data_IF_124993138393
#
_entry.id   IF_124993138393
#
_cell.length_a   1.000
_cell.length_b   1.000
_cell.length_c   1.000
_cell.angle_alpha   90.00
_cell.angle_beta   90.00
_cell.angle_gamma   90.00
#
_symmetry.space_group_name_H-M   'P 1'
#
loop_
_entity.id
_entity.type
_entity.pdbx_description
1 polymer ?
#
# COMPACT_ATOMS: atom_id res chain seq x y z
N UNK A 1 -36.56 -15.34 65.75
CA UNK A 1 -35.40 -13.93 64.72
C UNK A 1 -35.42 -14.04 63.79
N UNK A 2 -36.07 -13.27 62.48
CA UNK A 2 -35.87 -13.58 61.06
C UNK A 2 -34.76 -12.07 60.66
N UNK A 3 -34.10 -13.02 60.47
CA UNK A 3 -32.58 -12.58 59.35
C UNK A 3 -32.85 -11.95 58.45
N UNK A 4 -33.01 -10.65 57.85
CA UNK A 4 -33.13 -9.61 57.19
C UNK A 4 -31.71 -9.54 56.33
N UNK A 5 -31.53 -10.19 55.63
CA UNK A 5 -30.36 -10.43 54.44
C UNK A 5 -30.14 -9.15 53.06
N UNK A 6 -30.04 -8.01 53.43
CA UNK A 6 -30.22 -6.80 52.76
C UNK A 6 -29.03 -6.89 51.58
N UNK A 7 -28.98 -7.24 50.55
CA UNK A 7 -28.81 -7.42 49.02
C UNK A 7 -28.59 -6.12 48.49
N UNK A 8 -27.09 -5.31 48.75
CA UNK A 8 -27.25 -3.82 47.66
C UNK A 8 -26.55 -4.41 46.60
N UNK A 9 -27.77 -4.32 45.64
CA UNK A 9 -27.08 -4.29 44.52
C UNK A 9 -26.29 -2.77 44.04
N UNK A 10 -24.80 -3.26 43.88
CA UNK A 10 -24.04 -1.70 42.95
C UNK A 10 -24.94 -2.23 41.39
N UNK A 11 -25.72 -0.81 41.21
CA UNK A 11 -25.91 -0.31 40.19
C UNK A 11 -24.36 -0.55 39.55
N UNK A 12 -24.30 -1.30 38.41
CA UNK A 12 -23.44 -0.90 37.33
C UNK A 12 -23.57 0.03 36.29
N UNK A 13 -23.40 1.10 36.59
CA UNK A 13 -23.63 2.40 35.36
C UNK A 13 -22.68 1.93 34.62
N UNK A 14 -23.83 1.56 33.39
CA UNK A 14 -22.95 1.21 31.87
C UNK A 14 -22.14 2.43 31.38
N UNK A 15 -21.07 1.95 31.17
CA UNK A 15 -20.34 3.05 30.80
C UNK A 15 -20.84 4.11 29.77
N UNK A 16 -21.24 5.29 30.24
CA UNK A 16 -21.64 6.48 29.53
C UNK A 16 -20.81 6.21 27.79
N UNK A 17 -21.95 6.55 26.93
CA UNK A 17 -21.30 7.07 25.32
C UNK A 17 -21.43 8.24 25.80
N UNK A 18 -20.33 8.93 26.12
CA UNK A 18 -19.73 10.25 26.23
C UNK A 18 -19.86 10.85 24.95
N UNK A 19 -20.36 11.87 24.20
CA UNK A 19 -20.28 12.30 23.08
C UNK A 19 -19.05 12.87 22.46
N UNK A 20 -18.86 12.00 21.65
CA UNK A 20 -17.44 12.66 20.91
C UNK A 20 -17.38 14.09 20.66
N UNK A 21 -18.22 14.72 20.68
CA UNK A 21 -19.01 16.04 19.95
C UNK A 21 -18.28 17.05 21.50
N UNK A 22 -18.53 16.62 22.85
CA UNK A 22 -18.21 17.56 23.79
C UNK A 22 -16.38 17.77 23.96
N UNK A 23 -15.82 16.45 23.65
CA UNK A 23 -14.08 16.24 23.95
C UNK A 23 -13.46 17.07 22.97
N UNK A 24 -14.13 17.77 21.18
CA UNK A 24 -13.25 18.11 20.75
C UNK A 24 -13.00 19.79 21.16
N UNK A 25 -13.47 20.12 22.17
CA UNK A 25 -13.12 21.18 23.13
C UNK A 25 -12.59 21.22 24.18
N UNK A 26 -12.07 20.06 24.42
CA UNK A 26 -10.90 19.87 25.70
C UNK A 26 -9.27 20.55 25.55
N UNK A 27 -9.12 21.02 26.78
CA UNK A 27 -7.72 21.25 26.69
C UNK A 27 -6.68 20.47 26.03
N UNK A 28 -7.19 18.86 26.43
CA UNK A 28 -6.50 17.39 25.96
C UNK A 28 -6.63 17.70 23.99
N UNK A 29 -7.98 17.97 23.50
CA UNK A 29 -7.86 18.25 22.24
C UNK A 29 -6.96 19.06 21.39
N UNK A 30 -7.40 20.20 22.39
CA UNK A 30 -6.40 21.54 21.94
C UNK A 30 -5.00 21.00 21.92
N UNK A 31 -4.35 20.37 23.09
CA UNK A 31 -3.06 19.83 22.76
C UNK A 31 -2.45 19.10 21.91
N UNK A 32 -3.99 18.24 21.72
CA UNK A 32 -3.29 17.32 20.64
C UNK A 32 -2.98 17.84 19.00
N UNK A 33 -3.72 19.40 18.73
CA UNK A 33 -3.60 19.75 17.58
C UNK A 33 -2.92 20.81 17.37
N UNK A 34 -1.96 20.72 19.12
CA UNK A 34 -0.71 21.48 19.19
C UNK A 34 0.34 20.88 18.82
N UNK A 35 0.28 19.45 19.09
CA UNK A 35 1.41 18.30 18.79
C UNK A 35 1.41 18.24 16.91
N UNK A 36 0.51 18.30 16.85
CA UNK A 36 0.06 17.78 15.28
C UNK A 36 0.25 18.81 13.96
N UNK A 37 0.15 20.24 14.71
CA UNK A 37 0.83 21.08 13.66
C UNK A 37 2.21 21.52 13.99
N UNK A 38 3.00 20.68 15.02
CA UNK A 38 4.29 20.98 14.97
C UNK A 38 5.49 19.87 15.24
N UNK A 39 4.43 19.18 14.89
CA UNK A 39 5.57 17.65 14.19
C UNK A 39 5.18 17.42 12.72
N UNK A 40 6.69 17.34 12.61
CA UNK A 40 6.38 16.54 11.03
C UNK A 40 5.63 15.11 11.29
N UNK A 41 5.38 14.81 9.82
CA UNK A 41 4.63 13.32 9.47
C UNK A 41 5.04 12.55 9.45
N UNK A 42 6.91 12.62 8.97
CA UNK A 42 7.51 11.12 9.15
C UNK A 42 8.45 11.22 11.21
N UNK A 43 8.03 12.40 11.64
CA UNK A 43 8.32 11.63 13.09
C UNK A 43 7.26 11.73 13.84
N UNK A 44 6.15 11.83 13.47
CA UNK A 44 4.54 11.77 13.98
C UNK A 44 4.38 9.42 13.68
N UNK A 45 4.66 9.69 12.37
CA UNK A 45 4.88 7.77 11.93
C UNK A 45 5.77 7.42 12.82
N UNK A 46 7.06 7.55 12.84
CA UNK A 46 8.06 6.80 13.65
C UNK A 46 7.63 6.81 15.32
N UNK A 47 7.45 8.18 15.88
CA UNK A 47 6.92 8.11 17.24
C UNK A 47 5.99 6.63 17.78
N UNK A 48 4.48 6.53 16.64
CA UNK A 48 3.55 6.08 16.17
C UNK A 48 3.77 4.24 16.40
N UNK A 49 4.78 4.11 15.32
CA UNK A 49 5.34 3.14 15.35
C UNK A 49 6.44 2.06 16.29
N UNK A 50 7.47 3.29 16.88
CA UNK A 50 7.99 2.70 18.72
C UNK A 50 7.03 2.69 19.60
N UNK A 51 6.28 3.40 19.57
CA UNK A 51 4.68 2.76 20.58
C UNK A 51 3.77 1.48 20.62
N UNK A 52 4.06 0.88 19.43
CA UNK A 52 3.67 -0.28 18.97
C UNK A 52 5.09 -1.65 19.14
N UNK A 53 6.15 -0.98 19.75
CA UNK A 53 7.77 -2.29 19.73
C UNK A 53 8.10 -1.74 21.88
N UNK A 54 8.24 -2.97 22.10
CA UNK A 54 8.73 -3.29 23.62
C UNK A 54 9.57 -1.77 23.76
N UNK A 55 9.51 -1.06 24.85
CA UNK A 55 8.60 -1.71 25.92
C UNK A 55 7.50 -0.94 26.16
N UNK A 56 7.24 0.24 25.51
CA UNK A 56 5.77 1.32 25.25
C UNK A 56 4.46 0.61 25.10
N UNK A 57 4.60 -0.59 24.52
CA UNK A 57 3.81 -1.76 24.26
C UNK A 57 2.00 -1.43 24.72
N UNK A 58 1.32 -0.73 23.16
CA UNK A 58 -0.03 -0.27 23.63
C UNK A 58 -0.55 -1.65 24.00
N UNK A 59 -1.91 -1.66 24.80
CA UNK A 59 -2.47 -2.97 25.13
C UNK A 59 -3.38 -3.42 24.17
N UNK A 60 -3.94 -4.33 23.55
CA UNK A 60 -5.15 -4.32 22.37
C UNK A 60 -6.36 -4.25 22.21
N UNK A 61 -6.65 -3.48 23.60
CA UNK A 61 -7.68 -2.55 23.84
C UNK A 61 -7.46 -1.20 22.86
N UNK A 62 -6.22 -0.49 23.46
CA UNK A 62 -5.79 0.81 22.88
C UNK A 62 -5.08 0.63 21.77
N UNK A 63 -4.85 -0.41 20.83
CA UNK A 63 -4.70 -0.39 19.53
C UNK A 63 -6.23 -0.58 19.25
N UNK A 64 -7.19 -1.24 19.35
CA UNK A 64 -8.22 -1.30 18.90
C UNK A 64 -9.33 0.11 18.67
N UNK A 65 -9.18 0.69 19.62
CA UNK A 65 -9.45 2.35 19.98
C UNK A 65 -8.54 3.51 18.97
N UNK A 66 -7.30 3.15 18.88
CA UNK A 66 -6.75 3.89 17.58
C UNK A 66 -7.16 3.70 16.52
N UNK A 67 -7.27 2.53 16.05
CA UNK A 67 -7.95 2.25 14.66
C UNK A 67 -9.28 2.70 14.60
N UNK A 68 -10.04 2.47 15.44
CA UNK A 68 -11.31 3.36 15.12
C UNK A 68 -11.17 4.93 15.02
N UNK A 69 -10.63 5.49 15.89
CA UNK A 69 -10.13 6.37 15.84
C UNK A 69 -9.63 6.86 14.20
N UNK A 70 -8.87 6.44 13.86
CA UNK A 70 -8.18 6.63 12.68
C UNK A 70 -9.34 6.11 11.62
N UNK A 71 -10.13 5.12 11.89
CA UNK A 71 -11.28 5.13 10.99
C UNK A 71 -12.15 5.92 11.22
N UNK A 72 -12.66 6.75 12.28
CA UNK A 72 -13.52 7.59 12.01
C UNK A 72 -12.91 9.18 10.94
N UNK A 73 -11.95 9.21 11.68
CA UNK A 73 -11.32 10.49 10.57
C UNK A 73 -10.70 10.13 9.65
N UNK A 74 -11.41 8.90 8.99
CA UNK A 74 -11.17 9.27 7.53
C UNK A 74 -9.79 8.96 6.90
N UNK A 75 -9.04 8.13 7.57
CA UNK A 75 -7.63 7.56 7.40
C UNK A 75 -7.46 6.76 6.37
N UNK A 76 -6.88 6.40 5.21
CA UNK A 76 -7.10 5.84 3.89
C UNK A 76 -6.47 4.12 4.96
N UNK A 77 -6.88 3.15 4.57
CA UNK A 77 -6.54 1.72 4.85
C UNK A 77 -7.23 1.59 6.45
N UNK A 78 -7.50 2.26 6.89
CA UNK A 78 -7.77 2.04 8.36
C UNK A 78 -8.86 1.41 8.92
N UNK A 79 -9.91 1.64 7.96
CA UNK A 79 -10.56 0.39 7.76
C UNK A 79 -10.43 -0.92 7.02
N UNK A 80 -9.78 -0.91 6.50
CA UNK A 80 -9.09 -2.51 5.58
C UNK A 80 -7.95 -2.65 6.89
N UNK A 81 -7.35 -2.45 7.45
CA UNK A 81 -6.31 -2.52 8.25
C UNK A 81 -6.94 -3.95 9.24
N UNK A 82 -8.04 -4.07 10.07
CA UNK A 82 -8.19 -4.53 10.93
C UNK A 82 -8.70 -5.72 10.60
N UNK A 83 -8.87 -5.96 9.09
CA UNK A 83 -9.39 -6.77 8.33
C UNK A 83 -8.33 -7.97 7.56
N UNK A 84 -7.42 -7.22 7.36
CA UNK A 84 -6.24 -7.31 7.19
C UNK A 84 -5.36 -8.15 8.26
N UNK A 85 -4.90 -7.97 9.31
CA UNK A 85 -4.54 -7.99 10.67
C UNK A 85 -4.92 -9.68 10.77
N UNK A 86 -6.18 -10.11 10.13
CA UNK A 86 -6.38 -11.09 10.50
C UNK A 86 -6.43 -12.17 9.15
N UNK A 87 -5.89 -11.31 8.20
CA UNK A 87 -5.74 -11.97 6.65
C UNK A 87 -4.58 -12.70 6.32
N UNK A 88 -4.72 -14.14 6.74
CA UNK A 88 -3.56 -15.46 6.31
C UNK A 88 -3.55 -15.67 4.92
N UNK A 89 -4.32 -15.16 4.37
CA UNK A 89 -4.65 -15.87 2.69
C UNK A 89 -3.31 -15.61 1.94
N UNK A 90 -2.51 -16.71 1.62
CA UNK A 90 -1.53 -16.34 0.92
C UNK A 90 -1.75 -16.05 -1.14
N UNK A 91 -0.93 -14.87 -1.71
CA UNK A 91 -1.54 -14.61 -2.64
C UNK A 91 0.19 -14.55 -3.36
N UNK A 92 -0.14 -14.77 -4.56
CA UNK A 92 0.84 -14.82 -5.95
C UNK A 92 0.67 -13.41 -6.41
N UNK A 93 1.93 -12.52 -6.13
CA UNK A 93 2.39 -11.39 -6.44
C UNK A 93 2.42 -11.31 -8.35
N UNK A 94 1.84 -10.78 -9.24
CA UNK A 94 1.78 -10.51 -10.08
C UNK A 94 2.99 -9.48 -10.70
N UNK A 95 3.63 -8.64 -10.29
CA UNK A 95 5.14 -8.12 -10.44
C UNK A 95 6.25 -9.06 -10.21
N UNK A 96 6.73 -9.87 -8.99
CA UNK A 96 7.44 -9.82 -8.85
C UNK A 96 7.48 -11.35 -8.74
N UNK A 97 6.67 -12.35 -8.80
CA UNK A 97 6.04 -13.46 -8.58
C UNK A 97 6.14 -14.24 -7.69
N UNK A 98 6.43 -14.02 -6.25
CA UNK A 98 6.68 -14.35 -4.89
C UNK A 98 5.27 -14.14 -4.47
N UNK A 99 4.95 -15.55 -3.48
CA UNK A 99 4.17 -15.71 -2.55
C UNK A 99 4.12 -14.35 -1.46
N UNK A 100 3.12 -14.21 -1.21
CA UNK A 100 2.99 -13.24 0.35
C UNK A 100 1.85 -13.20 0.82
N UNK A 101 1.61 -12.81 2.17
CA UNK A 101 0.47 -12.11 2.48
C UNK A 101 0.19 -10.85 3.05
N UNK A 102 -0.59 -10.38 2.90
CA UNK A 102 -1.33 -8.86 2.13
C UNK A 102 -1.11 -7.75 3.77
N UNK A 103 -1.00 -9.13 5.34
CA UNK A 103 -0.19 -8.27 6.73
C UNK A 103 0.68 -7.36 6.64
N UNK A 104 1.79 -8.54 5.41
CA UNK A 104 2.95 -8.39 5.80
C UNK A 104 3.44 -7.52 4.71
N UNK A 105 2.70 -7.03 3.12
CA UNK A 105 2.98 -6.33 2.16
C UNK A 105 3.24 -4.50 2.56
N UNK A 106 4.00 -4.17 3.05
CA UNK A 106 4.81 -2.84 3.31
C UNK A 106 4.86 -2.29 1.71
N UNK A 107 5.09 -0.78 2.25
CA UNK A 107 5.98 -0.36 0.91
C UNK A 107 7.18 -0.48 0.20
N UNK A 108 8.02 -1.40 0.63
CA UNK A 108 9.28 -1.76 0.46
C UNK A 108 9.12 -3.59 0.29
N UNK A 109 8.21 -4.22 0.53
CA UNK A 109 8.20 -5.55 0.52
C UNK A 109 8.27 -6.47 -1.18
N UNK A 110 7.51 -5.70 -1.94
CA UNK A 110 7.83 -5.93 -3.42
C UNK A 110 8.86 -5.53 -3.81
N UNK A 111 10.27 -5.83 -3.86
CA UNK A 111 11.39 -5.90 -4.66
C UNK A 111 11.76 -6.72 -5.78
N UNK A 112 12.81 -5.53 -7.08
CA UNK A 112 12.85 -6.73 -8.07
C UNK A 112 13.95 -5.86 -8.51
N UNK A 113 14.89 -6.52 -8.58
CA UNK A 113 16.48 -6.62 -9.05
C UNK A 113 16.53 -5.90 -10.65
N UNK A 114 17.52 -4.97 -10.61
CA UNK A 114 17.59 -5.00 -12.30
C UNK A 114 17.83 -6.27 -12.73
N UNK A 115 17.32 -6.64 -14.30
CA UNK A 115 18.27 -7.30 -15.25
C UNK A 115 20.08 -7.10 -15.11
N UNK A 116 20.44 -8.36 -15.62
CA UNK A 116 21.94 -8.54 -15.84
C UNK A 116 22.12 -7.11 -16.58
N UNK A 117 22.91 -6.61 -16.55
CA UNK A 117 23.84 -5.88 -17.30
C UNK A 117 24.61 -6.23 -18.31
N UNK A 118 24.20 -5.67 -19.74
CA UNK A 118 25.07 -5.93 -21.02
C UNK A 118 26.32 -5.09 -20.59
N UNK A 119 27.35 -5.26 -20.70
CA UNK A 119 28.65 -4.83 -21.25
C UNK A 119 28.01 -3.99 -22.48
N UNK A 120 29.03 -2.74 -22.58
CA UNK A 120 28.82 -1.84 -23.56
C UNK A 120 30.33 -0.69 -23.32
N UNK A 121 30.83 -0.65 -24.60
CA UNK A 121 31.37 -0.17 -24.97
C UNK A 121 31.14 1.64 -25.68
N UNK A 122 31.14 2.67 -24.87
CA UNK A 122 30.76 4.05 -25.15
C UNK A 122 31.59 5.01 -24.84
N UNK A 123 31.38 6.35 -25.31
CA UNK A 123 32.57 7.47 -25.35
C UNK A 123 33.61 7.57 -24.50
N UNK A 124 32.90 6.98 -23.62
CA UNK A 124 33.95 6.89 -21.96
C UNK A 124 34.11 5.45 -21.25
N UNK A 125 34.56 4.48 -22.30
CA UNK A 125 34.81 3.43 -21.93
C UNK A 125 33.96 2.33 -21.43
N UNK A 126 33.96 0.99 -21.11
CA UNK A 126 33.11 0.07 -20.53
C UNK A 126 32.24 0.44 -19.30
N UNK A 127 30.72 0.43 -19.98
CA UNK A 127 29.64 0.77 -19.56
C UNK A 127 28.85 -0.57 -19.01
N UNK A 128 27.81 -0.12 -18.08
CA UNK A 128 26.45 -1.37 -18.13
C UNK A 128 25.51 -0.55 -18.48
N UNK A 129 24.78 -1.40 -19.03
CA UNK A 129 23.45 -1.31 -19.91
C UNK A 129 22.32 -1.96 -19.37
N UNK A 130 21.39 -1.71 -18.55
CA UNK A 130 20.29 -2.02 -18.10
C UNK A 130 18.74 -2.10 -19.04
N UNK A 131 18.57 -2.78 -19.68
CA UNK A 131 17.57 -3.37 -20.79
C UNK A 131 15.78 -2.81 -19.96
N UNK A 132 15.99 -2.83 -18.64
CA UNK A 132 14.89 -3.28 -17.96
C UNK A 132 14.41 -1.81 -17.38
N UNK A 133 15.24 -0.70 -17.78
CA UNK A 133 15.15 0.81 -17.24
C UNK A 133 15.87 1.51 -18.09
N UNK A 134 16.56 0.79 -19.65
CA UNK A 134 17.25 1.90 -19.98
C UNK A 134 18.50 3.03 -19.81
N UNK A 135 19.05 2.11 -18.09
CA UNK A 135 19.92 2.93 -17.54
C UNK A 135 21.40 2.38 -18.13
N UNK A 136 21.86 3.27 -17.72
CA UNK A 136 23.40 3.13 -18.40
C UNK A 136 24.47 3.48 -17.01
N UNK A 137 25.48 2.68 -16.52
CA UNK A 137 26.08 2.87 -15.18
C UNK A 137 27.51 2.81 -15.58
N UNK A 138 28.53 3.50 -14.98
CA UNK A 138 29.84 3.37 -15.18
C UNK A 138 30.38 2.49 -13.95
N UNK A 139 31.23 1.38 -14.46
CA UNK A 139 31.50 0.17 -13.43
C UNK A 139 31.91 0.93 -12.39
N UNK A 140 33.14 2.20 -12.79
CA UNK A 140 34.69 1.99 -12.19
C UNK A 140 33.89 3.11 -10.81
N UNK A 141 32.71 3.16 -11.18
CA UNK A 141 31.70 4.20 -9.66
C UNK A 141 31.72 3.15 -8.94
N UNK A 142 31.46 1.93 -9.27
CA UNK A 142 31.41 0.77 -8.10
C UNK A 142 29.69 0.86 -7.63
N UNK A 143 29.10 1.49 -8.63
CA UNK A 143 27.71 1.59 -8.68
C UNK A 143 26.75 0.25 -9.01
N UNK A 144 26.38 -0.45 -7.78
CA UNK A 144 25.43 -1.39 -7.98
C UNK A 144 24.01 -0.28 -8.17
N UNK A 145 23.46 -0.28 -9.09
CA UNK A 145 21.95 0.15 -9.74
C UNK A 145 21.21 -0.07 -8.62
N UNK A 146 20.82 -1.09 -7.36
CA UNK A 146 20.24 -1.36 -6.59
C UNK A 146 19.04 -2.10 -7.14
N UNK A 147 18.02 -1.78 -7.00
CA UNK A 147 16.44 -2.43 -6.98
C UNK A 147 15.77 -1.57 -8.70
N UNK A 148 15.48 -2.16 -9.32
CA UNK A 148 14.66 -1.29 -10.17
C UNK A 148 13.23 -0.96 -9.81
N UNK A 149 13.08 -2.11 -8.91
CA UNK A 149 11.20 -1.71 -8.47
C UNK A 149 11.43 -1.86 -6.71
N UNK A 150 10.94 -0.97 -5.65
CA UNK A 150 10.48 -1.14 -4.65
C UNK A 150 9.30 -0.53 -4.59
N UNK A 151 8.25 -1.29 -3.77
CA UNK A 151 6.97 -1.66 -3.55
C UNK A 151 5.72 -2.14 -2.56
N UNK A 152 4.73 -2.36 -2.97
CA UNK A 152 3.61 -3.18 -2.54
C UNK A 152 3.44 -4.51 -3.33
N UNK A 153 3.45 -5.53 -3.05
CA UNK A 153 2.70 -6.81 -3.71
C UNK A 153 1.50 -6.44 -3.84
N UNK A 154 0.87 -7.05 -5.47
CA UNK A 154 -0.06 -6.67 -6.00
C UNK A 154 -0.92 -8.31 -6.79
N UNK A 155 -1.72 -8.15 -6.39
CA UNK A 155 -2.94 -9.42 -7.46
C UNK A 155 -2.95 -8.38 -8.31
N UNK A 156 -3.38 -7.07 -8.75
CA UNK A 156 -3.82 -6.36 -9.85
C UNK A 156 -2.75 -6.02 -11.21
N UNK A 157 -3.40 -7.50 -11.95
CA UNK A 157 -2.01 -6.92 -13.43
C UNK A 157 -2.32 -5.67 -14.39
N UNK A 158 -3.31 -4.97 -14.18
CA UNK A 158 -3.85 -3.82 -14.25
C UNK A 158 -3.36 -2.53 -13.39
N UNK A 159 -2.05 -1.71 -13.88
CA UNK A 159 -0.91 -1.18 -13.16
C UNK A 159 0.11 -1.87 -13.04
N UNK A 160 0.40 -2.90 -13.38
CA UNK A 160 1.94 -3.26 -13.60
C UNK A 160 2.41 -3.07 -14.88
N UNK A 161 3.43 -2.20 -15.27
CA UNK A 161 3.94 -1.97 -16.25
C UNK A 161 4.74 -3.66 -16.56
N UNK A 162 4.49 -4.29 -17.60
CA UNK A 162 5.70 -5.68 -17.97
C UNK A 162 6.19 -5.36 -18.59
N UNK A 163 7.83 -5.65 -18.58
CA UNK A 163 8.90 -5.49 -19.44
C UNK A 163 9.52 -6.59 -19.68
N UNK A 164 10.09 -7.18 -20.59
CA UNK A 164 10.84 -8.10 -20.78
C UNK A 164 11.23 -9.35 -20.21
N UNK A 165 12.36 -8.05 -19.14
CA UNK A 165 13.08 -8.42 -17.81
C UNK A 165 11.90 -8.72 -16.31
N UNK A 166 10.84 -8.32 -16.51
CA UNK A 166 10.77 -8.04 -14.92
C UNK A 166 9.27 -9.23 -15.64
N UNK A 167 9.06 -9.55 -16.16
CA UNK A 167 8.21 -10.39 -16.65
C UNK A 167 8.68 -12.09 -16.51
N UNK A 168 8.93 -12.69 -15.20
CA UNK A 168 9.25 -14.14 -15.21
C UNK A 168 7.79 -15.07 -15.86
N UNK A 169 7.81 -15.02 -16.64
CA UNK A 169 6.11 -15.67 -17.56
C UNK A 169 5.97 -16.89 -15.94
N UNK A 170 4.45 -16.60 -15.93
CA UNK A 170 4.30 -17.38 -14.65
C UNK A 170 4.58 -18.60 -15.19
N UNK A 171 5.78 -19.52 -14.67
CA UNK A 171 6.10 -21.27 -14.66
C UNK A 171 5.00 -22.00 -13.91
N UNK A 172 3.60 -21.90 -14.37
CA UNK A 172 3.11 -22.97 -13.90
C UNK A 172 1.03 -22.08 -14.17
N UNK A 173 1.30 -21.23 -14.67
CA UNK A 173 -0.37 -20.60 -14.76
C UNK A 173 -0.41 -19.76 -13.27
N UNK A 174 -0.31 -18.20 -13.59
CA UNK A 174 -1.07 -17.99 -12.66
C UNK A 174 -2.75 -18.21 -12.97
N UNK A 175 -3.20 -18.68 -11.89
CA UNK A 175 -4.51 -19.48 -11.66
C UNK A 175 -5.60 -18.52 -12.13
N UNK A 176 -5.70 -18.43 -13.29
CA UNK A 176 -6.03 -17.11 -14.11
C UNK A 176 -7.88 -17.80 -13.58
N UNK A 177 -8.46 -16.98 -12.57
CA UNK A 177 -10.14 -17.16 -12.13
C UNK A 177 -10.38 -16.03 -13.24
N UNK A 178 -10.54 -16.60 -14.78
CA UNK A 178 -11.17 -16.23 -15.85
C UNK A 178 -12.36 -16.59 -15.32
N UNK A 179 -13.17 -15.81 -15.62
CA UNK A 179 -14.78 -15.69 -15.50
C UNK A 179 -14.79 -17.00 -16.40
N UNK A 180 -15.43 -18.22 -16.04
CA UNK A 180 -16.11 -19.06 -17.05
C UNK A 180 -16.68 -19.04 -18.28
N UNK A 181 -16.35 -19.93 -19.54
CA UNK A 181 -16.47 -20.07 -20.83
C UNK A 181 -15.86 -18.98 -22.20
N UNK A 182 -15.06 -19.64 -22.92
CA UNK A 182 -15.52 -20.95 -23.74
C UNK A 182 -14.91 -21.06 -25.09
N UNK A 183 -14.50 -21.72 -25.41
CA UNK A 183 -14.41 -22.22 -27.23
C UNK A 183 -12.86 -22.10 -27.54
N UNK A 184 -12.30 -22.77 -28.40
CA UNK A 184 -10.48 -23.36 -28.81
C UNK A 184 -10.66 -22.37 -30.08
N UNK A 185 -9.47 -22.39 -30.14
CA UNK A 185 -8.80 -22.43 -31.60
C UNK A 185 -8.66 -21.02 -32.23
N UNK A 186 -7.37 -20.48 -32.60
CA UNK A 186 -6.60 -20.70 -33.74
C UNK A 186 -5.16 -19.62 -33.07
N UNK A 187 -4.25 -20.94 -33.80
CA UNK A 187 -2.41 -19.72 -34.06
C UNK A 187 -2.63 -19.36 -35.05
N UNK A 188 -1.61 -18.30 -34.87
CA UNK A 188 -0.61 -17.76 -35.87
C UNK A 188 -0.35 -16.35 -35.81
N UNK A 189 0.99 -16.43 -35.16
CA UNK A 189 2.04 -15.07 -35.34
C UNK A 189 2.50 -15.11 -37.08
N UNK A 190 3.05 -13.81 -37.31
CA UNK A 190 3.80 -12.98 -36.84
C UNK A 190 4.08 -11.88 -37.30
N UNK A 191 5.23 -10.93 -36.51
CA UNK A 191 5.47 -10.15 -36.28
C UNK A 191 5.69 -8.56 -37.78
N UNK A 192 5.73 -7.94 -37.29
CA UNK A 192 6.42 -6.52 -38.02
C UNK A 192 5.78 -5.36 -38.16
N UNK A 193 6.81 -4.23 -38.02
CA UNK A 193 6.40 -2.98 -38.16
C UNK A 193 6.11 -1.27 -37.14
N UNK A 194 7.33 -0.77 -36.89
CA UNK A 194 7.71 0.60 -36.67
C UNK A 194 6.75 1.92 -35.95
N UNK A 195 7.19 2.40 -34.43
CA UNK A 195 7.18 3.25 -34.48
C UNK A 195 8.11 4.37 -34.74
N UNK A 196 7.76 5.37 -35.26
CA UNK A 196 8.72 6.49 -35.47
C UNK A 196 8.88 7.30 -34.07
N UNK A 197 9.95 8.07 -34.21
CA UNK A 197 9.93 9.57 -33.03
C UNK A 197 9.92 10.55 -33.60
N UNK A 198 9.38 11.38 -32.40
CA UNK A 198 10.70 13.10 -32.48
C UNK A 198 10.93 12.81 -31.40
N UNK A 199 12.11 13.31 -30.86
CA UNK A 199 12.54 14.37 -30.56
C UNK A 199 11.87 15.51 -29.77
N UNK A 200 12.22 15.56 -28.51
CA UNK A 200 12.97 16.68 -27.58
C UNK A 200 11.55 17.63 -27.22
N UNK A 201 11.59 18.69 -26.46
CA UNK A 201 12.45 18.69 -24.98
C UNK A 201 11.61 19.54 -24.04
N UNK A 202 12.46 19.27 -22.92
CA UNK A 202 12.37 20.10 -21.58
C UNK A 202 12.65 19.91 -20.50
N UNK A 203 13.82 20.37 -19.95
CA UNK A 203 14.11 20.31 -18.31
C UNK A 203 13.03 20.47 -17.44
N UNK A 204 12.56 19.97 -16.85
CA UNK A 204 12.34 20.08 -15.63
C UNK A 204 11.24 19.02 -14.81
N UNK A 205 12.49 18.10 -13.75
CA UNK A 205 11.07 17.14 -12.93
C UNK A 205 12.29 16.87 -12.21
N UNK A 206 12.15 17.64 -11.28
CA UNK A 206 12.40 17.13 -10.10
C UNK A 206 11.21 17.29 -8.86
N UNK A 207 10.64 16.55 -7.96
CA UNK A 207 9.30 16.42 -7.73
C UNK A 207 7.91 16.38 -8.02
N UNK A 208 7.73 15.50 -8.24
CA UNK A 208 6.49 14.57 -8.63
C UNK A 208 5.96 12.82 -8.23
N UNK A 209 6.11 12.69 -7.19
CA UNK A 209 6.02 11.02 -6.90
C UNK A 209 5.26 10.99 -5.75
N UNK A 210 4.24 12.00 -4.99
CA UNK A 210 3.36 12.35 -4.11
C UNK A 210 2.01 12.29 -4.35
N UNK A 211 1.66 12.58 -5.87
CA UNK A 211 -0.14 12.57 -6.24
C UNK A 211 -0.29 11.52 -6.86
N UNK A 212 -0.08 10.74 -6.97
CA UNK A 212 -0.50 9.44 -7.86
C UNK A 212 -1.60 8.77 -7.08
N UNK A 213 -1.50 8.11 -5.75
CA UNK A 213 -2.48 7.97 -5.02
C UNK A 213 -3.56 8.09 -4.60
N UNK A 214 -3.78 9.37 -4.58
CA UNK A 214 -5.56 9.73 -4.60
C UNK A 214 -6.45 10.02 -5.39
N UNK A 215 -6.19 9.05 -6.34
CA UNK A 215 -7.56 8.99 -7.46
C UNK A 215 -8.00 7.98 -7.85
N UNK A 216 -8.10 6.49 -7.46
CA UNK A 216 -8.96 5.90 -7.27
C UNK A 216 -9.79 5.23 -5.83
N UNK A 217 -10.09 6.28 -5.09
CA UNK A 217 -11.33 5.92 -4.18
C UNK A 217 -12.88 6.02 -4.11
N UNK A 218 -12.63 7.07 -5.75
CA UNK A 218 -13.99 7.69 -5.62
C UNK A 218 -14.61 7.60 -6.98
N UNK A 219 -15.36 5.93 -6.72
CA UNK A 219 -16.44 5.75 -7.89
C UNK A 219 -17.72 5.13 -7.41
N UNK A 220 -18.78 5.64 -6.97
CA UNK A 220 -19.87 5.68 -6.89
C UNK A 220 -20.92 4.49 -6.11
N UNK A 221 -21.39 5.47 -4.90
CA UNK A 221 -22.33 4.97 -4.40
C UNK A 221 -23.62 6.38 -4.35
N UNK A 222 -24.17 5.32 -5.66
CA UNK A 222 -25.59 6.81 -6.04
C UNK A 222 -26.84 5.70 -5.99
N UNK A 223 -26.93 6.44 -4.28
CA UNK A 223 -28.73 5.91 -4.02
C UNK A 223 -29.52 6.41 -4.75
N UNK A 224 -30.38 5.98 -5.57
CA UNK A 224 -31.78 6.33 -6.31
C UNK A 224 -32.74 6.69 -5.12
N UNK A 225 -32.96 7.16 -4.40
CA UNK A 225 -34.63 7.96 -3.90
C UNK A 225 -35.32 8.30 -5.16
N UNK A 226 -36.36 7.37 -5.12
CA UNK A 226 -37.85 7.17 -6.08
C UNK A 226 -38.82 7.38 -4.91
N UNK A 227 -39.08 8.35 -4.31
CA UNK A 227 -40.30 8.93 -3.74
C UNK A 227 -41.20 8.93 -4.99
N UNK A 228 -42.28 8.27 -4.97
CA UNK A 228 -43.46 8.40 -5.69
C UNK A 228 -44.79 7.75 -5.20
N UNK A 229 -45.27 8.78 -4.59
CA UNK A 229 -46.78 8.90 -4.46
C UNK A 229 -47.78 7.66 -3.58
#
# INVERSE_FOLDING_TARGET
>A
MAQYSTTRRLSRNAPGTESLSAAAFSPAAEGMIYVLNNISPHDFCDGIRKAFTPPLSLTQHQIGVLLDIMEAARIPNAAIAKRIAKDDTTRHCVRCHRDYVEKYNGQTACSIPHDAAEAQVGPLGLQWYYHCCSLVTVPELGHNPGLHFLGRHTTQEKGVQYTGSNIQGCRGGCPSYGPPSAGPDVMTSPATSRCSTPESTSSDTIMACASFLQRESSTELSSDESESE
#
